data_IF_385486220810
#
_entry.id   IF_385486220810
#
_cell.length_a   1.000
_cell.length_b   1.000
_cell.length_c   1.000
_cell.angle_alpha   90.00
_cell.angle_beta   90.00
_cell.angle_gamma   90.00
#
_symmetry.space_group_name_H-M   'P 1'
#
loop_
_entity.id
_entity.type
_entity.pdbx_description
1 polymer ?
#
# COMPACT_ATOMS: atom_id res chain seq x y z
N UNK A 1 0.89 34.75 -3.66
CA UNK A 1 -0.30 33.84 -3.43
C UNK A 1 -0.03 32.22 -3.18
N UNK A 2 0.06 31.91 -2.17
CA UNK A 2 0.26 30.35 -1.59
C UNK A 2 -0.49 29.27 -2.31
N UNK A 3 0.12 28.90 -3.73
CA UNK A 3 -0.63 27.84 -4.23
C UNK A 3 -1.26 26.99 -3.08
N UNK A 4 -2.33 26.90 -3.31
CA UNK A 4 -3.16 25.58 -2.33
C UNK A 4 -3.09 24.31 -3.29
N UNK A 5 -1.79 23.30 -1.86
CA UNK A 5 -1.37 22.13 -2.64
C UNK A 5 -3.12 20.97 -2.99
N UNK A 6 -3.77 21.39 -4.35
CA UNK A 6 -4.98 20.29 -4.56
C UNK A 6 -4.78 19.38 -4.26
N UNK A 7 -5.38 18.61 -3.59
CA UNK A 7 -5.18 17.18 -3.01
C UNK A 7 -5.92 16.24 -3.93
N UNK A 8 -5.58 14.86 -4.36
CA UNK A 8 -5.86 14.35 -5.75
C UNK A 8 -6.31 12.99 -4.76
N UNK A 9 -7.33 13.03 -5.03
CA UNK A 9 -8.96 11.94 -4.39
C UNK A 9 -8.56 10.85 -4.95
N UNK A 10 -8.15 10.56 -6.37
CA UNK A 10 -8.11 9.60 -7.06
C UNK A 10 -6.97 8.96 -6.44
N UNK A 11 -6.14 9.39 -6.14
CA UNK A 11 -4.38 8.96 -5.82
C UNK A 11 -4.70 8.20 -4.42
N UNK A 12 -5.11 9.42 -3.68
CA UNK A 12 -5.32 8.29 -2.32
C UNK A 12 -6.14 7.14 -2.15
N UNK A 13 -7.41 7.56 -2.79
CA UNK A 13 -8.25 6.29 -2.84
C UNK A 13 -6.94 4.82 -3.55
N UNK A 14 -6.72 5.25 -4.73
CA UNK A 14 -5.57 4.14 -4.67
C UNK A 14 -4.70 3.64 -3.99
N UNK A 15 -3.76 4.45 -3.23
CA UNK A 15 -3.72 4.09 -1.70
C UNK A 15 -3.78 3.35 -0.88
N UNK A 16 -5.41 3.34 -0.62
CA UNK A 16 -5.91 3.16 0.68
C UNK A 16 -6.22 1.32 0.00
N UNK A 17 -6.73 1.55 -1.48
CA UNK A 17 -6.97 0.39 -2.35
C UNK A 17 -6.02 -0.54 -1.90
N UNK A 18 -4.76 -0.18 -2.48
CA UNK A 18 -2.95 -0.73 -2.64
C UNK A 18 -2.60 -1.36 -0.96
N UNK A 19 -3.31 -0.53 0.19
CA UNK A 19 -2.87 -1.20 1.41
C UNK A 19 -3.70 -2.34 1.59
N UNK A 20 -5.01 -2.49 1.33
CA UNK A 20 -5.80 -3.43 1.44
C UNK A 20 -5.50 -4.92 0.68
N UNK A 21 -5.06 -4.39 -0.40
CA UNK A 21 -4.45 -5.46 -1.56
C UNK A 21 -3.14 -6.22 -0.97
N UNK A 22 -2.19 -5.66 0.01
CA UNK A 22 -1.06 -6.37 0.76
C UNK A 22 -1.52 -6.54 1.49
N UNK A 23 -2.33 -6.44 2.52
CA UNK A 23 -3.00 -6.66 3.55
C UNK A 23 -3.92 -8.63 2.90
N UNK A 24 -4.60 -8.28 2.11
CA UNK A 24 -4.86 -9.61 1.56
C UNK A 24 -4.07 -10.30 1.25
N UNK A 25 -2.94 -10.30 0.04
CA UNK A 25 -1.89 -10.86 -0.17
C UNK A 25 -1.38 -11.74 1.25
N UNK A 26 -0.95 -10.72 2.22
CA UNK A 26 -0.33 -10.97 3.64
C UNK A 26 -0.81 -12.80 4.18
N UNK A 27 -2.50 -12.38 4.40
CA UNK A 27 -3.56 -12.85 4.33
C UNK A 27 -3.49 -14.43 3.65
N UNK A 28 -3.90 -14.17 2.04
CA UNK A 28 -3.75 -15.51 1.52
C UNK A 28 -2.28 -16.33 1.78
N UNK A 29 -1.01 -15.72 1.60
CA UNK A 29 0.29 -16.15 1.26
C UNK A 29 0.68 -16.92 2.78
N UNK A 30 0.22 -16.55 3.67
CA UNK A 30 0.64 -16.69 5.07
C UNK A 30 -0.38 -17.31 6.20
N UNK A 31 -1.85 -17.40 5.52
CA UNK A 31 -2.53 -18.09 6.03
C UNK A 31 -2.03 -19.55 5.47
N UNK A 32 -2.39 -20.80 6.27
CA UNK A 32 -2.11 -22.42 6.50
C UNK A 32 -3.78 -22.56 5.55
N UNK A 33 -3.85 -22.07 4.41
CA UNK A 33 -5.00 -22.53 3.83
C UNK A 33 -4.68 -24.13 3.24
N UNK A 34 -5.77 -24.89 4.34
CA UNK A 34 -6.07 -26.48 3.79
C UNK A 34 -6.41 -26.57 2.32
N UNK A 35 -5.79 -26.41 1.14
CA UNK A 35 -6.24 -26.72 -0.67
C UNK A 35 -6.30 -28.01 -0.34
N UNK A 36 -7.88 -28.33 -0.86
CA UNK A 36 -8.07 -30.10 -1.28
C UNK A 36 -6.63 -30.14 -2.18
N UNK A 37 -6.61 -31.03 -2.67
CA UNK A 37 -5.58 -31.63 -3.46
C UNK A 37 -6.51 -31.05 -5.30
N UNK A 38 -7.58 -30.83 -5.57
CA UNK A 38 -8.65 -30.86 -6.68
C UNK A 38 -8.62 -28.98 -6.59
N UNK A 39 -8.53 -28.68 -8.10
CA UNK A 39 -7.85 -27.60 -8.46
C UNK A 39 -9.47 -26.94 -8.83
N UNK A 40 -10.05 -26.44 -7.70
CA UNK A 40 -11.30 -26.10 -7.35
C UNK A 40 -10.81 -24.22 -8.14
N UNK A 41 -12.18 -23.85 -8.68
CA UNK A 41 -12.30 -22.46 -8.84
C UNK A 41 -12.26 -21.42 -7.61
N UNK A 42 -11.99 -21.84 -6.51
CA UNK A 42 -12.04 -21.06 -5.06
C UNK A 42 -10.70 -21.51 -4.74
N UNK A 43 -9.54 -22.22 -4.95
CA UNK A 43 -8.12 -21.87 -5.09
C UNK A 43 -7.96 -21.12 -6.42
N UNK A 44 -7.81 -21.16 -7.74
CA UNK A 44 -8.21 -20.35 -8.65
C UNK A 44 -8.18 -19.04 -8.54
N UNK A 45 -9.12 -18.82 -7.78
CA UNK A 45 -9.41 -17.51 -7.08
C UNK A 45 -8.04 -16.62 -6.42
N UNK A 46 -8.79 -17.32 -5.17
CA UNK A 46 -7.15 -17.04 -4.29
C UNK A 46 -5.94 -17.10 -4.49
N UNK A 47 -5.68 -17.39 -5.54
CA UNK A 47 -4.30 -18.12 -6.11
C UNK A 47 -4.04 -16.22 -6.76
N UNK A 48 -4.96 -16.01 -7.83
CA UNK A 48 -5.11 -14.84 -8.58
C UNK A 48 -5.16 -13.84 -7.77
N UNK A 49 -5.77 -13.69 -6.78
CA UNK A 49 -6.04 -12.55 -6.12
C UNK A 49 -5.09 -12.32 -5.19
N UNK A 50 -4.08 -13.52 -4.44
CA UNK A 50 -3.22 -13.53 -3.99
C UNK A 50 -1.94 -12.86 -4.23
N UNK A 51 -1.91 -13.38 -5.55
CA UNK A 51 -0.61 -12.75 -6.33
C UNK A 51 -0.98 -11.09 -6.29
N UNK A 52 -2.02 -11.24 -6.98
CA UNK A 52 -2.52 -9.29 -7.32
C UNK A 52 -1.82 -8.07 -6.50
N UNK A 53 -1.77 -8.87 -5.34
CA UNK A 53 -0.98 -7.65 -3.86
C UNK A 53 0.50 -7.68 -4.06
N UNK A 54 1.23 -8.28 -4.65
CA UNK A 54 2.41 -7.75 -5.15
C UNK A 54 2.42 -6.77 -6.39
N UNK A 55 1.43 -6.29 -7.19
CA UNK A 55 1.37 -5.17 -7.64
C UNK A 55 0.50 -4.11 -6.57
N UNK A 56 0.25 -4.27 -5.93
CA UNK A 56 -0.20 -3.59 -4.79
C UNK A 56 0.53 -2.74 -3.84
N UNK A 57 1.24 -3.73 -3.84
CA UNK A 57 2.86 -3.16 -3.24
C UNK A 57 3.55 -2.48 -3.81
N UNK A 58 3.75 -2.65 -5.46
CA UNK A 58 4.55 -1.82 -6.47
C UNK A 58 4.17 -0.46 -6.54
N UNK A 59 2.39 -0.41 -6.50
CA UNK A 59 1.82 0.46 -6.67
C UNK A 59 1.56 1.52 -5.70
N UNK A 60 1.57 1.01 -4.42
CA UNK A 60 1.93 2.00 -3.00
C UNK A 60 3.60 2.52 -2.87
N UNK A 61 4.25 1.91 -3.46
CA UNK A 61 5.58 2.14 -2.87
C UNK A 61 6.22 3.55 -3.77
N UNK A 62 5.79 3.02 -5.28
CA UNK A 62 6.13 4.17 -6.52
C UNK A 62 4.97 5.50 -5.68
N UNK A 63 3.69 5.12 -5.72
CA UNK A 63 2.86 6.85 -5.28
C UNK A 63 3.40 7.08 -3.71
N UNK A 64 4.28 6.38 -2.94
CA UNK A 64 4.51 7.18 -1.67
C UNK A 64 6.11 8.07 -2.22
N UNK A 65 7.01 7.03 -2.86
CA UNK A 65 8.04 7.52 -3.60
C UNK A 65 7.74 8.95 -4.21
N UNK A 66 6.57 8.78 -5.57
CA UNK A 66 6.33 10.37 -6.20
C UNK A 66 6.13 11.31 -5.31
N UNK A 67 5.38 11.64 -4.16
CA UNK A 67 5.09 12.61 -3.53
C UNK A 67 5.69 12.74 -2.10
N UNK A 68 6.77 11.71 -2.16
CA UNK A 68 8.00 12.08 -1.24
C UNK A 68 9.21 12.66 -2.20
N UNK A 69 9.63 12.40 -3.29
CA UNK A 69 10.14 13.37 -3.87
C UNK A 69 10.27 14.65 -4.22
N UNK A 70 8.97 14.90 -4.51
CA UNK A 70 8.28 16.29 -4.77
C UNK A 70 8.11 17.33 -3.08
N UNK A 71 8.92 16.56 -1.93
CA UNK A 71 8.86 17.16 -1.40
C UNK A 71 10.14 17.91 -0.71
N UNK A 72 10.33 18.79 -0.04
CA UNK A 72 11.70 19.52 0.26
C UNK A 72 11.79 18.57 1.59
N UNK A 73 12.72 17.63 1.73
CA UNK A 73 12.80 16.90 2.56
C UNK A 73 13.45 17.94 4.24
N UNK A 74 13.23 18.04 5.04
CA UNK A 74 13.63 19.39 5.74
C UNK A 74 13.55 18.64 7.23
N UNK A 75 14.82 18.53 7.48
CA UNK A 75 15.35 17.65 8.84
C UNK A 75 15.01 18.44 10.38
N UNK A 76 14.28 19.74 10.32
CA UNK A 76 13.59 20.03 11.49
C UNK A 76 12.21 19.11 11.72
N UNK A 77 11.89 19.18 10.89
CA UNK A 77 10.55 18.07 10.72
C UNK A 77 10.90 17.08 11.45
N UNK A 78 11.59 16.56 11.70
CA UNK A 78 12.13 15.15 12.16
C UNK A 78 12.64 15.63 13.41
N UNK A 79 13.63 16.60 13.89
CA UNK A 79 13.66 16.92 15.26
C UNK A 79 12.35 17.76 15.72
N UNK A 80 11.49 18.11 15.01
CA UNK A 80 9.73 18.37 15.66
C UNK A 80 9.28 17.50 15.97
N UNK A 81 9.22 16.52 15.67
CA UNK A 81 8.75 14.73 15.95
C UNK A 81 8.96 14.73 17.14
N UNK A 82 10.67 14.58 17.38
CA UNK A 82 11.12 14.14 18.57
C UNK A 82 11.24 14.40 19.71
N UNK A 83 11.22 16.01 19.41
CA UNK A 83 10.39 17.03 20.49
C UNK A 83 9.05 16.75 20.86
N UNK A 84 8.14 16.66 20.37
CA UNK A 84 6.66 16.72 20.31
C UNK A 84 6.21 14.91 20.99
N UNK A 85 7.28 14.10 20.79
CA UNK A 85 7.22 12.54 21.15
C UNK A 85 7.67 13.17 22.57
N UNK A 86 7.98 13.62 23.27
CA UNK A 86 8.84 13.74 24.50
C UNK A 86 7.49 14.37 25.74
#
# INVERSE_FOLDING_TARGET
MKQEKKRNINIELLRILSMLLIVYHHYSVHSSWIFPNSFSKRTALINIIGNFGKIGVIIFVLITGYFYSKQRFSVKKIFQLSTIAR
#
